data_IF_789524359478
#
_entry.id   IF_789524359478
#
_cell.length_a   1.000
_cell.length_b   1.000
_cell.length_c   1.000
_cell.angle_alpha   90.00
_cell.angle_beta   90.00
_cell.angle_gamma   90.00
#
_symmetry.space_group_name_H-M   'P 1'
#
loop_
_entity.id
_entity.type
_entity.pdbx_description
1 polymer ?
#
# COMPACT_ATOMS: atom_id res chain seq x y z
N UNK A 1 9.33 -12.62 -29.86
CA UNK A 1 8.36 -13.17 -28.67
C UNK A 1 9.23 -13.04 -27.80
N UNK A 2 8.70 -12.20 -26.41
CA UNK A 2 9.62 -12.21 -25.36
C UNK A 2 9.44 -13.24 -24.20
N UNK A 3 9.66 -14.43 -23.98
CA UNK A 3 9.63 -15.53 -23.14
C UNK A 3 8.76 -15.19 -22.04
N UNK A 4 7.15 -15.56 -21.81
CA UNK A 4 6.62 -14.82 -20.68
C UNK A 4 7.28 -15.47 -19.71
N UNK A 5 7.60 -14.78 -18.78
CA UNK A 5 8.20 -15.14 -17.10
C UNK A 5 7.07 -15.82 -16.91
N UNK A 6 7.24 -17.10 -15.97
CA UNK A 6 6.28 -17.21 -14.98
C UNK A 6 5.02 -16.13 -14.53
N UNK A 7 3.48 -16.58 -14.73
CA UNK A 7 2.84 -15.62 -14.53
C UNK A 7 2.72 -14.95 -13.29
N UNK A 8 2.63 -14.23 -12.64
CA UNK A 8 2.39 -13.51 -11.25
C UNK A 8 3.54 -13.93 -10.92
N UNK A 9 4.39 -14.57 -11.02
CA UNK A 9 5.45 -14.28 -10.49
C UNK A 9 5.93 -13.24 -10.12
N UNK A 10 6.21 -11.76 -11.05
CA UNK A 10 6.91 -10.64 -10.11
C UNK A 10 5.61 -10.54 -8.97
N UNK A 11 4.22 -10.16 -9.46
CA UNK A 11 3.31 -9.77 -8.11
C UNK A 11 3.41 -10.68 -7.03
N UNK A 12 3.58 -11.69 -6.71
CA UNK A 12 4.22 -12.71 -5.46
C UNK A 12 5.31 -12.09 -5.27
N UNK A 13 6.31 -12.19 -5.45
CA UNK A 13 8.18 -11.62 -5.08
C UNK A 13 7.58 -10.57 -4.28
N UNK A 14 6.97 -9.31 -4.87
CA UNK A 14 6.48 -8.07 -4.47
C UNK A 14 5.95 -8.16 -2.97
N UNK A 15 5.15 -9.28 -3.10
CA UNK A 15 3.70 -9.68 -1.83
C UNK A 15 4.91 -9.85 -0.77
N UNK A 16 5.35 -10.72 -0.84
CA UNK A 16 6.92 -11.85 0.04
C UNK A 16 7.66 -10.88 0.35
N UNK A 17 8.18 -9.76 -0.24
CA UNK A 17 8.71 -8.69 0.28
C UNK A 17 8.16 -7.67 1.04
N UNK A 18 6.69 -7.66 0.84
CA UNK A 18 5.98 -6.68 1.86
C UNK A 18 6.06 -7.73 2.86
N UNK A 19 5.64 -8.51 2.82
CA UNK A 19 5.40 -9.27 4.02
C UNK A 19 6.68 -9.72 5.09
N UNK A 20 7.66 -9.92 4.33
CA UNK A 20 9.23 -9.47 5.07
C UNK A 20 9.83 -8.08 5.63
N UNK A 21 9.10 -7.25 5.03
CA UNK A 21 8.81 -5.47 5.78
C UNK A 21 8.18 -5.79 6.94
N UNK A 22 7.34 -6.14 7.15
CA UNK A 22 6.05 -6.14 7.69
C UNK A 22 6.58 -6.89 9.10
N UNK A 23 7.32 -8.21 8.88
CA UNK A 23 8.03 -8.82 10.16
C UNK A 23 9.00 -7.95 10.78
N UNK A 24 9.28 -7.01 9.72
CA UNK A 24 11.38 -6.39 9.97
C UNK A 24 10.26 -4.71 10.86
N UNK A 25 9.01 -4.49 10.87
CA UNK A 25 8.42 -3.37 11.16
C UNK A 25 7.99 -3.96 12.41
N UNK A 26 7.68 -5.26 12.64
CA UNK A 26 6.58 -5.85 13.69
C UNK A 26 8.20 -5.83 15.07
N UNK A 27 9.31 -6.68 14.55
CA UNK A 27 10.64 -6.28 15.35
C UNK A 27 10.91 -5.12 15.68
N UNK A 28 10.97 -3.87 14.98
CA UNK A 28 11.19 -2.75 15.44
C UNK A 28 10.65 -2.12 15.87
N UNK A 29 9.45 -2.46 15.95
CA UNK A 29 8.23 -1.82 16.79
C UNK A 29 8.07 -2.41 18.29
N UNK A 30 8.38 -3.39 18.39
CA UNK A 30 8.65 -4.31 19.64
C UNK A 30 9.79 -3.96 20.52
N UNK A 31 11.41 -3.58 19.73
CA UNK A 31 12.23 -3.25 20.27
C UNK A 31 12.21 -1.91 20.73
N UNK A 32 11.76 -0.77 20.01
CA UNK A 32 11.63 0.23 20.42
C UNK A 32 10.63 0.33 21.48
N UNK A 33 9.27 -0.06 21.77
CA UNK A 33 8.71 -0.48 23.00
C UNK A 33 9.36 -0.81 24.40
N UNK A 34 10.11 -1.96 23.93
CA UNK A 34 10.81 -2.27 24.83
C UNK A 34 11.99 -1.50 25.16
N UNK A 35 12.37 -0.51 24.89
CA UNK A 35 13.19 0.56 24.83
C UNK A 35 12.59 1.63 26.37
N UNK A 36 11.58 1.26 26.58
CA UNK A 36 10.66 2.08 27.56
C UNK A 36 10.35 4.11 26.99
N UNK A 37 10.33 3.74 25.62
CA UNK A 37 9.76 5.10 25.23
C UNK A 37 8.44 5.81 25.56
N UNK A 38 7.31 5.45 26.41
CA UNK A 38 6.87 5.86 27.00
C UNK A 38 6.55 6.12 27.92
N UNK A 39 5.46 7.12 28.38
CA UNK A 39 5.31 7.50 29.91
C UNK A 39 3.74 8.36 29.64
N UNK A 40 3.17 7.73 31.68
CA UNK A 40 2.01 8.21 31.54
C UNK A 40 1.86 9.54 32.12
N UNK A 41 0.84 10.40 30.98
CA UNK A 41 0.27 12.11 31.08
C UNK A 41 -0.73 11.84 31.96
N UNK A 42 -1.31 12.92 32.58
CA UNK A 42 -2.42 13.22 33.42
C UNK A 42 -2.84 13.98 32.14
N UNK A 43 -4.44 13.89 31.74
CA UNK A 43 -5.23 14.51 30.24
C UNK A 43 -6.59 15.22 31.21
N UNK A 44 -7.09 15.85 31.17
CA UNK A 44 -8.49 16.19 31.86
C UNK A 44 -9.28 14.91 32.73
N UNK A 45 -8.15 14.84 33.46
CA UNK A 45 -8.93 14.38 34.93
C UNK A 45 -8.44 12.50 33.95
N UNK A 46 -8.10 12.46 33.41
CA UNK A 46 -7.84 10.41 33.35
C UNK A 46 -6.16 10.67 32.75
N UNK A 47 -5.66 9.39 32.83
CA UNK A 47 -4.35 9.21 32.22
C UNK A 47 -4.52 8.39 30.66
N UNK A 48 -3.11 9.17 30.23
CA UNK A 48 -2.94 8.75 28.73
C UNK A 48 -1.68 8.11 28.83
N UNK A 49 -1.43 7.40 27.94
CA UNK A 49 0.06 6.29 27.63
C UNK A 49 0.69 7.28 26.55
N UNK A 50 1.78 8.22 26.36
CA UNK A 50 2.74 8.80 25.01
C UNK A 50 3.86 8.53 25.02
N UNK A 51 4.35 8.37 24.04
CA UNK A 51 5.99 8.02 23.57
C UNK A 51 6.28 9.54 24.02
N UNK A 52 7.28 9.38 24.34
CA UNK A 52 8.05 10.66 24.54
C UNK A 52 9.75 10.65 24.26
N UNK A 53 9.94 9.72 23.46
CA UNK A 53 10.83 9.70 22.48
C UNK A 53 10.68 9.20 21.09
N UNK A 54 10.91 9.96 19.81
CA UNK A 54 10.50 9.91 18.79
C UNK A 54 11.39 8.79 18.19
N UNK A 55 9.75 7.41 17.72
CA UNK A 55 10.57 6.23 16.85
C UNK A 55 12.00 7.03 15.56
N UNK A 56 12.57 6.26 15.68
CA UNK A 56 13.68 6.46 14.66
C UNK A 56 13.33 6.46 13.41
N UNK A 57 13.30 6.89 12.06
CA UNK A 57 13.23 7.44 11.01
C UNK A 57 12.72 6.46 10.04
N UNK A 58 13.95 5.65 10.56
CA UNK A 58 13.89 4.03 9.29
C UNK A 58 12.97 2.92 9.96
N UNK A 59 11.62 3.21 11.37
CA UNK A 59 10.77 2.47 11.38
C UNK A 59 9.37 2.79 10.24
N UNK A 60 9.74 4.04 9.96
CA UNK A 60 8.78 4.49 9.14
C UNK A 60 8.65 4.33 7.52
N UNK A 61 10.35 3.96 7.55
CA UNK A 61 10.85 3.80 6.12
C UNK A 61 10.50 1.97 6.03
N UNK A 62 10.71 1.47 6.91
CA UNK A 62 10.08 -0.14 6.99
C UNK A 62 8.58 -0.32 6.62
N UNK A 63 7.60 0.72 6.69
CA UNK A 63 6.38 0.98 6.91
C UNK A 63 5.88 1.30 5.33
N UNK A 64 6.77 2.35 5.33
CA UNK A 64 6.62 2.81 3.93
C UNK A 64 6.99 1.76 2.48
N UNK A 65 8.34 1.29 2.77
CA UNK A 65 8.60 0.54 1.86
C UNK A 65 7.46 -1.04 2.24
N UNK A 66 7.05 -1.70 3.26
CA UNK A 66 6.18 -2.36 3.02
C UNK A 66 4.78 -2.52 2.16
N UNK A 67 4.47 -0.93 2.32
CA UNK A 67 3.42 -0.39 1.77
C UNK A 67 3.29 -0.46 0.13
N UNK A 68 4.61 0.33 -0.44
CA UNK A 68 5.05 0.30 -1.46
C UNK A 68 5.42 -0.99 -2.18
N UNK A 69 5.68 -2.26 -1.59
CA UNK A 69 5.60 -3.36 -1.83
C UNK A 69 3.97 -4.08 -2.41
N UNK A 70 3.81 -3.82 -1.40
CA UNK A 70 2.09 -4.10 -1.77
C UNK A 70 1.58 -3.52 -2.75
N UNK A 71 1.80 -2.33 -2.96
CA UNK A 71 1.10 -1.54 -4.28
C UNK A 71 2.09 -1.94 -5.37
N UNK A 72 2.86 -2.02 -5.55
CA UNK A 72 3.58 -2.40 -6.66
C UNK A 72 3.33 -4.13 -7.14
N UNK A 73 3.29 -4.66 -6.13
CA UNK A 73 2.57 -6.18 -6.39
C UNK A 73 1.44 -5.90 -7.36
N UNK A 74 0.00 -5.28 -6.94
CA UNK A 74 -1.03 -5.03 -7.33
C UNK A 74 -0.71 -4.61 -9.03
N UNK A 75 -0.11 -3.68 -9.32
CA UNK A 75 0.91 -3.23 -10.59
C UNK A 75 1.03 -4.30 -11.53
N UNK A 76 1.72 -5.15 -11.07
CA UNK A 76 2.82 -6.64 -11.40
C UNK A 76 1.26 -7.21 -11.95
N UNK A 77 1.06 -7.48 -10.92
CA UNK A 77 -0.76 -8.45 -10.95
C UNK A 77 -1.75 -8.18 -11.85
N UNK A 78 -1.97 -6.49 -12.13
CA UNK A 78 -2.04 -6.08 -13.88
C UNK A 78 -1.72 -6.27 -14.98
N UNK A 79 -0.65 -6.06 -14.42
CA UNK A 79 0.06 -6.18 -16.32
C UNK A 79 0.24 -8.04 -16.48
N UNK A 80 -0.01 -8.30 -15.89
CA UNK A 80 0.14 -10.07 -15.84
C UNK A 80 -1.14 -10.21 -16.15
N UNK A 81 -2.61 -9.76 -15.65
CA UNK A 81 -3.81 -10.28 -16.06
C UNK A 81 -3.97 -9.84 -18.04
N UNK A 82 -3.45 -8.28 -18.01
CA UNK A 82 -3.93 -7.66 -19.78
C UNK A 82 -2.67 -8.88 -20.81
N UNK A 83 -1.50 -9.26 -19.46
CA UNK A 83 -0.67 -9.73 -20.91
C UNK A 83 -1.11 -11.34 -21.03
N UNK A 84 -1.87 -11.90 -20.10
CA UNK A 84 -2.97 -13.85 -20.35
C UNK A 84 -4.10 -13.36 -21.30
N UNK A 85 -4.68 -11.71 -21.61
CA UNK A 85 -5.48 -11.60 -22.84
C UNK A 85 -4.87 -11.31 -24.31
N UNK A 86 -3.27 -11.39 -24.36
CA UNK A 86 -2.57 -11.52 -25.12
C UNK A 86 -2.56 -9.93 -25.52
N UNK A 87 -2.88 -8.83 -24.52
CA UNK A 87 -2.45 -7.56 -24.91
C UNK A 87 -1.01 -6.67 -24.23
N UNK A 88 -0.99 -5.32 -24.90
CA UNK A 88 0.29 -5.01 -24.36
C UNK A 88 -0.40 -4.48 -22.40
N UNK A 89 0.77 -4.87 -21.93
CA UNK A 89 0.95 -4.25 -20.54
C UNK A 89 1.21 -2.93 -20.43
N UNK A 90 1.93 -2.04 -21.74
CA UNK A 90 2.31 -0.63 -21.84
C UNK A 90 1.36 0.26 -20.85
N UNK A 91 1.73 1.11 -20.27
CA UNK A 91 1.21 1.64 -19.05
C UNK A 91 -0.40 1.27 -18.26
N UNK A 92 -0.15 -0.21 -18.04
CA UNK A 92 -1.24 -0.80 -17.21
C UNK A 92 -1.02 -0.57 -15.91
N UNK A 93 -1.46 -0.39 -14.90
CA UNK A 93 -1.38 -0.23 -13.06
C UNK A 93 -2.85 -0.60 -12.63
N UNK A 94 -2.95 -1.46 -11.83
CA UNK A 94 -4.16 -1.44 -10.67
C UNK A 94 -4.53 -0.07 -10.72
N UNK A 95 -6.02 0.05 -10.70
CA UNK A 95 -6.79 1.14 -10.81
C UNK A 95 -7.16 1.27 -9.95
N UNK A 96 -6.58 2.90 -9.15
CA UNK A 96 -7.70 3.29 -7.81
C UNK A 96 -8.20 4.85 -8.06
N UNK A 97 -9.40 4.98 -7.64
CA UNK A 97 -10.43 6.28 -8.04
C UNK A 97 -10.48 6.89 -6.71
N UNK A 98 -11.42 8.07 -6.89
CA UNK A 98 -11.45 8.98 -5.56
C UNK A 98 -12.70 8.38 -4.87
N UNK A 99 -13.44 8.24 -5.82
CA UNK A 99 -15.12 7.83 -5.46
C UNK A 99 -15.66 6.68 -6.74
N UNK A 100 -16.61 6.77 -6.19
CA UNK A 100 -16.95 5.10 -7.36
C UNK A 100 -17.19 5.80 -8.89
N UNK A 101 -17.81 6.82 -8.93
CA UNK A 101 -18.39 7.40 -10.18
C UNK A 101 -17.14 7.56 -11.49
N UNK A 102 -15.87 7.78 -10.64
CA UNK A 102 -13.95 7.96 -11.16
C UNK A 102 -14.04 6.45 -11.48
N UNK A 103 -14.46 5.41 -11.07
CA UNK A 103 -13.70 4.25 -11.43
C UNK A 103 -13.61 3.59 -12.54
N UNK A 104 -14.49 3.78 -13.73
CA UNK A 104 -14.30 3.52 -14.74
C UNK A 104 -13.82 4.01 -15.74
N UNK A 105 -13.57 5.55 -15.39
CA UNK A 105 -12.67 6.41 -16.00
C UNK A 105 -10.93 6.16 -15.51
N UNK A 106 -10.76 5.52 -14.26
CA UNK A 106 -9.39 5.17 -13.98
C UNK A 106 -9.34 3.97 -14.35
N UNK A 107 -10.23 2.89 -14.69
CA UNK A 107 -9.80 1.62 -15.00
C UNK A 107 -9.69 1.87 -16.98
N UNK A 108 -9.88 2.94 -18.12
CA UNK A 108 -9.50 3.21 -19.23
C UNK A 108 -8.35 3.87 -19.11
N UNK A 109 -8.34 5.05 -18.35
CA UNK A 109 -6.71 5.69 -17.89
C UNK A 109 -5.71 4.88 -17.14
N UNK A 110 -5.73 4.14 -16.55
CA UNK A 110 -4.84 2.86 -16.58
C UNK A 110 -4.93 1.50 -17.51
N UNK A 111 -5.39 1.92 -18.18
CA UNK A 111 -5.16 0.65 -19.27
C UNK A 111 -5.66 -0.55 -18.52
N UNK A 112 -6.65 -1.07 -18.00
CA UNK A 112 -7.13 -2.19 -17.28
C UNK A 112 -8.01 -2.72 -18.13
N UNK A 113 -8.91 -1.72 -18.54
CA UNK A 113 -10.22 -2.63 -19.76
C UNK A 113 -9.20 -3.14 -21.17
N UNK A 114 -7.86 -3.47 -21.05
CA UNK A 114 -7.19 -4.36 -21.64
C UNK A 114 -7.46 -5.87 -21.00
N UNK A 115 -7.85 -6.01 -19.81
CA UNK A 115 -7.66 -7.52 -19.25
C UNK A 115 -9.51 -8.06 -20.25
N UNK A 116 -9.19 -9.07 -19.16
CA UNK A 116 -10.54 -9.92 -19.50
C UNK A 116 -11.83 -9.21 -19.03
N UNK A 117 -13.30 -9.21 -19.52
CA UNK A 117 -14.56 -8.03 -18.94
C UNK A 117 -13.99 -9.65 -17.93
N UNK A 118 -14.45 -10.35 -17.31
CA UNK A 118 -14.46 -10.82 -15.81
C UNK A 118 -13.43 -10.56 -15.06
N UNK A 119 -12.11 -10.19 -15.74
CA UNK A 119 -10.81 -9.87 -14.39
C UNK A 119 -11.72 -8.33 -14.40
N UNK A 120 -12.10 -7.09 -15.20
CA UNK A 120 -12.84 -6.11 -15.28
C UNK A 120 -13.84 -5.50 -14.07
N UNK A 121 -14.72 -6.89 -13.92
CA UNK A 121 -15.78 -7.29 -12.93
C UNK A 121 -15.76 -7.54 -12.02
N UNK A 122 -14.25 -8.62 -11.43
CA UNK A 122 -13.70 -8.74 -10.14
C UNK A 122 -13.05 -7.64 -9.62
N UNK A 123 -12.34 -6.93 -10.78
CA UNK A 123 -11.94 -5.74 -9.75
C UNK A 123 -12.96 -4.29 -9.52
N UNK A 124 -13.56 -4.35 -10.38
CA UNK A 124 -14.84 -3.49 -9.54
C UNK A 124 -15.22 -3.71 -8.52
N UNK A 125 -15.82 -5.33 -7.92
CA UNK A 125 -15.67 -5.86 -6.96
C UNK A 125 -15.12 -5.18 -5.72
N UNK A 126 -13.79 -5.00 -5.43
CA UNK A 126 -12.57 -4.38 -5.01
C UNK A 126 -13.28 -3.33 -4.30
N UNK A 127 -13.80 -2.44 -5.21
CA UNK A 127 -14.26 -0.81 -4.81
C UNK A 127 -13.14 -0.24 -4.51
N UNK A 128 -12.06 0.35 -5.01
CA UNK A 128 -10.94 0.62 -4.79
C UNK A 128 -10.68 2.20 -5.34
N UNK A 129 -11.76 2.80 -3.80
CA UNK A 129 -11.95 3.95 -4.07
C UNK A 129 -12.65 4.51 -2.52
N UNK A 130 -12.42 6.00 -2.41
CA UNK A 130 -13.08 6.36 -1.19
C UNK A 130 -14.49 6.17 -0.75
N UNK A 131 -14.70 5.53 0.42
CA UNK A 131 -15.83 4.79 0.68
C UNK A 131 -16.42 3.51 -0.03
N UNK A 132 -14.89 2.99 -0.72
CA UNK A 132 -15.51 2.03 -1.07
C UNK A 132 -14.33 0.85 0.14
N UNK A 133 -13.86 -0.03 -0.26
CA UNK A 133 -12.81 -0.80 0.38
C UNK A 133 -11.46 -0.11 0.94
N UNK A 134 -11.58 0.31 2.12
CA UNK A 134 -11.03 1.03 3.15
C UNK A 134 -9.22 0.38 3.22
N UNK A 135 -8.98 -0.52 3.38
CA UNK A 135 -7.57 -1.27 3.09
C UNK A 135 -6.91 -0.68 1.90
N UNK A 136 -7.61 -1.29 0.99
CA UNK A 136 -6.92 -0.88 -0.15
C UNK A 136 -6.93 0.68 -0.74
N UNK A 137 -7.59 1.79 -0.47
CA UNK A 137 -7.55 2.67 -0.71
C UNK A 137 -6.81 3.63 0.64
N UNK A 138 -6.85 3.14 1.93
CA UNK A 138 -5.57 3.56 2.58
C UNK A 138 -4.12 3.44 2.40
N UNK A 139 -3.84 1.87 1.50
CA UNK A 139 -2.31 1.76 0.90
C UNK A 139 -2.44 2.60 -0.31
N UNK A 140 -2.88 2.90 -0.83
CA UNK A 140 -2.99 3.74 -2.09
C UNK A 140 -2.51 5.18 -1.74
N UNK A 141 -3.61 5.48 -0.69
CA UNK A 141 -3.30 6.99 -0.15
C UNK A 141 -1.75 7.43 0.45
N UNK A 142 -1.10 5.91 1.33
CA UNK A 142 -0.08 6.12 2.36
C UNK A 142 1.03 6.08 0.83
N UNK A 143 0.90 5.09 -0.36
CA UNK A 143 1.58 5.22 -0.94
C UNK A 143 2.07 6.17 -2.20
N UNK A 144 1.00 7.58 -2.55
CA UNK A 144 0.47 8.39 -3.24
C UNK A 144 1.64 9.31 -2.11
N UNK A 145 1.65 9.52 -0.86
CA UNK A 145 2.37 10.55 0.05
C UNK A 145 3.00 10.50 0.45
N UNK A 146 3.87 8.97 0.63
CA UNK A 146 5.18 9.09 0.61
C UNK A 146 6.13 8.88 -0.52
N UNK A 147 5.12 9.20 -1.69
CA UNK A 147 6.33 9.55 -2.66
C UNK A 147 6.59 10.84 -2.98
N UNK A 148 5.73 11.74 -2.77
CA UNK A 148 5.72 12.99 -2.70
C UNK A 148 5.92 13.83 -1.85
N UNK A 149 5.62 13.50 -0.57
CA UNK A 149 5.59 14.02 0.62
C UNK A 149 7.11 13.71 1.16
N UNK A 150 8.11 13.77 1.67
CA UNK A 150 9.37 13.10 2.58
C UNK A 150 9.04 12.32 3.76
N UNK A 151 9.58 11.16 3.52
CA UNK A 151 9.83 10.15 5.12
C UNK A 151 7.93 9.96 5.60
N UNK A 152 7.44 9.23 5.99
CA UNK A 152 6.89 9.44 6.42
C UNK A 152 6.96 9.65 8.31
N UNK A 153 6.89 11.03 8.56
CA UNK A 153 6.91 11.64 9.87
C UNK A 153 6.04 11.04 11.09
N UNK A 154 6.64 9.90 11.99
CA UNK A 154 6.13 9.45 13.11
C UNK A 154 6.49 10.38 14.03
N UNK A 155 5.80 11.38 14.20
CA UNK A 155 6.31 12.06 15.55
C UNK A 155 5.57 11.90 17.18
N UNK A 156 6.18 12.11 17.74
CA UNK A 156 6.12 12.83 18.91
C UNK A 156 5.21 13.83 19.32
N UNK A 157 3.41 14.24 19.05
CA UNK A 157 2.76 15.08 19.27
C UNK A 157 3.51 16.02 20.79
N UNK A 158 3.95 16.95 20.89
CA UNK A 158 3.68 17.63 22.01
C UNK A 158 2.54 17.82 23.07
N UNK A 159 2.58 17.95 24.22
CA UNK A 159 1.41 18.41 24.84
C UNK A 159 0.42 19.17 24.41
#
# INVERSE_FOLDING_TARGET
MRNLTKPFQGSRIRLQTAFNQTLALSVALSKYAESGPFRPIVVNGGFSIRPIVTPPDWIAELLTAAIHSCRTSLDLLACDLVRLNNKSAKGVHFPFAENAEELDGQIKRKHFDRATPDVVELLRSFKPFKGGNLLLRAMHDIDVATKHDTILQISVFPP
#
